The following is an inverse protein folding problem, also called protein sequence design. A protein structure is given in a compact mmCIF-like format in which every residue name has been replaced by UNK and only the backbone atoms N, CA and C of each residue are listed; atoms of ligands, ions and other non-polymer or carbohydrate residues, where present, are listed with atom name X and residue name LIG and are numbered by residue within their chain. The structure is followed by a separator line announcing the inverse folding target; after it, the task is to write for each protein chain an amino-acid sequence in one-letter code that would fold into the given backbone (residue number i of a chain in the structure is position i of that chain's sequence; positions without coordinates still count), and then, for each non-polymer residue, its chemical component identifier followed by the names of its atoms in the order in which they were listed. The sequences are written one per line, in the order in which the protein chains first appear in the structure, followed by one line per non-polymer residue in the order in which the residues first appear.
data_IF_204448051309
#
_entry.id   IF_204448051309
#
_cell.length_a   1.000
_cell.length_b   1.000
_cell.length_c   1.000
_cell.angle_alpha   90.00
_cell.angle_beta   90.00
_cell.angle_gamma   90.00
#
_symmetry.space_group_name_H-M   'P 1'
#
loop_
_entity.id
_entity.type
_entity.pdbx_description
1 polymer ?
#
# COMPACT_ATOMS: atom_id res chain seq x y z
N UNK A 1 30.12 -23.68 34.58
CA UNK A 1 30.36 -22.94 33.70
C UNK A 1 29.15 -22.67 32.88
N UNK A 2 28.52 -21.22 32.83
CA UNK A 2 27.42 -20.80 32.32
C UNK A 2 27.62 -20.76 31.11
N UNK A 3 27.39 -20.90 29.70
CA UNK A 3 27.93 -20.39 28.38
C UNK A 3 26.83 -19.36 28.37
N UNK A 4 27.76 -18.32 28.08
CA UNK A 4 26.93 -17.06 27.67
C UNK A 4 26.83 -17.01 26.41
N UNK A 5 25.89 -17.40 25.37
CA UNK A 5 25.56 -17.20 24.23
C UNK A 5 25.28 -15.42 24.02
N UNK A 6 27.20 -15.41 23.01
CA UNK A 6 26.48 -13.62 23.42
C UNK A 6 25.67 -13.83 21.72
N UNK A 7 25.07 -12.32 21.78
CA UNK A 7 23.73 -12.41 21.24
C UNK A 7 23.85 -11.77 19.76
N UNK A 8 24.07 -12.85 18.40
CA UNK A 8 24.81 -12.11 17.43
C UNK A 8 23.79 -10.74 17.17
N UNK A 9 24.94 -9.68 16.70
CA UNK A 9 23.94 -8.45 16.75
C UNK A 9 23.44 -8.81 15.15
N UNK A 10 23.82 -9.55 14.15
CA UNK A 10 23.25 -9.85 13.48
C UNK A 10 22.04 -10.95 12.79
N UNK A 11 21.78 -12.01 14.02
CA UNK A 11 20.32 -12.27 14.04
C UNK A 11 19.66 -11.62 13.22
N UNK A 12 18.84 -12.67 12.10
CA UNK A 12 17.43 -12.06 12.04
C UNK A 12 16.67 -11.68 13.01
N UNK A 13 16.20 -10.44 13.19
CA UNK A 13 15.43 -10.49 15.12
C UNK A 13 13.83 -11.18 14.58
N UNK A 14 13.31 -11.91 15.02
CA UNK A 14 12.19 -12.80 15.13
C UNK A 14 11.28 -11.43 14.74
N UNK A 15 10.26 -11.54 13.94
CA UNK A 15 9.11 -10.86 13.44
C UNK A 15 8.14 -10.41 14.86
N UNK A 16 7.74 -9.44 15.15
CA UNK A 16 7.19 -9.18 16.96
C UNK A 16 6.02 -9.82 16.33
N UNK A 17 4.75 -10.21 16.78
CA UNK A 17 3.58 -10.40 16.92
C UNK A 17 2.18 -9.72 16.99
N UNK A 18 1.95 -9.85 16.72
CA UNK A 18 0.05 -8.77 17.09
C UNK A 18 -0.56 -9.01 17.73
N UNK A 19 -0.57 -8.65 18.68
CA UNK A 19 -1.74 -9.26 20.15
C UNK A 19 -2.81 -8.65 19.80
N UNK A 20 -4.00 -9.53 20.22
CA UNK A 20 -5.38 -8.86 19.78
C UNK A 20 -5.63 -7.54 20.64
N UNK A 21 -6.48 -6.59 19.91
CA UNK A 21 -6.76 -5.17 20.46
C UNK A 21 -7.25 -4.36 19.56
N UNK A 22 -6.87 -3.02 19.66
CA UNK A 22 -6.67 -2.22 19.08
C UNK A 22 -5.70 -1.80 18.75
N UNK A 23 -5.88 -1.53 17.21
CA UNK A 23 -4.54 -1.23 16.25
C UNK A 23 -5.77 0.10 15.40
N UNK A 24 -4.49 1.10 15.36
CA UNK A 24 -4.59 2.41 14.45
C UNK A 24 -4.19 2.05 12.91
N UNK A 25 -5.49 2.14 12.12
CA UNK A 25 -5.27 2.47 10.41
C UNK A 25 -4.64 3.98 10.46
N UNK A 26 -3.40 3.78 10.36
CA UNK A 26 -2.59 5.41 9.84
C UNK A 26 -2.66 5.76 8.80
N UNK A 27 -4.07 6.16 7.99
CA UNK A 27 -4.70 5.99 6.71
C UNK A 27 -6.00 7.61 6.89
N UNK A 28 -6.15 8.44 6.01
CA UNK A 28 -6.98 9.39 5.80
C UNK A 28 -7.75 9.18 4.88
N UNK A 29 -7.09 8.10 4.00
CA UNK A 29 -7.82 8.01 2.56
C UNK A 29 -8.82 6.84 2.62
N UNK A 30 -10.26 7.17 2.79
CA UNK A 30 -11.64 5.94 2.67
C UNK A 30 -11.77 4.88 2.57
N UNK A 31 -11.34 4.54 1.02
CA UNK A 31 -11.08 3.57 0.40
C UNK A 31 -10.00 2.59 1.11
N UNK A 32 -8.55 3.13 1.36
CA UNK A 32 -7.59 2.19 1.96
C UNK A 32 -8.45 2.13 3.50
N UNK A 33 -8.45 2.77 4.37
CA UNK A 33 -9.37 2.25 5.66
C UNK A 33 -9.96 1.13 5.75
N UNK A 34 -11.34 1.30 4.68
CA UNK A 34 -12.46 0.18 4.07
C UNK A 34 -11.51 -1.24 3.93
N UNK A 35 -10.61 -1.17 3.06
CA UNK A 35 -10.07 -2.18 2.62
C UNK A 35 -9.24 -3.02 3.60
N UNK A 36 -8.24 -2.18 4.39
CA UNK A 36 -7.70 -2.83 5.11
C UNK A 36 -8.86 -3.52 6.72
N UNK A 37 -9.74 -2.52 7.25
CA UNK A 37 -10.55 -2.88 8.24
C UNK A 37 -11.16 -4.06 7.77
N UNK A 38 -11.37 -4.34 6.35
CA UNK A 38 -12.06 -5.73 6.04
C UNK A 38 -11.60 -7.10 6.46
N UNK A 39 -9.99 -6.93 5.79
CA UNK A 39 -9.00 -7.83 5.76
C UNK A 39 -8.66 -7.97 6.98
N UNK A 40 -8.81 -7.15 8.60
CA UNK A 40 -8.29 -7.47 9.98
C UNK A 40 -9.68 -7.95 10.60
N UNK A 41 -10.60 -7.89 10.10
CA UNK A 41 -12.11 -8.95 10.16
C UNK A 41 -11.84 -9.65 10.94
N UNK A 42 -11.07 -11.39 10.55
CA UNK A 42 -10.96 -12.46 10.94
C UNK A 42 -10.04 -12.84 12.18
N UNK A 43 -8.97 -11.76 12.39
CA UNK A 43 -7.99 -11.84 13.57
C UNK A 43 -8.00 -11.29 15.05
N UNK A 44 -9.50 -10.87 15.42
CA UNK A 44 -9.77 -10.16 16.38
C UNK A 44 -9.05 -9.12 16.64
N UNK A 45 -8.52 -7.69 15.56
CA UNK A 45 -8.21 -6.67 15.95
C UNK A 45 -10.11 -5.83 15.66
N UNK A 46 -9.53 -4.77 16.63
CA UNK A 46 -10.44 -3.74 16.62
C UNK A 46 -9.54 -2.64 15.92
N UNK A 47 -9.95 -2.19 14.94
CA UNK A 47 -9.38 -1.24 13.91
C UNK A 47 -9.98 0.16 14.22
N UNK A 48 -8.94 1.26 14.66
CA UNK A 48 -9.13 2.58 14.74
C UNK A 48 -8.80 3.76 13.89
N UNK A 49 -9.01 4.40 12.89
CA UNK A 49 -8.50 5.11 11.89
C UNK A 49 -8.23 6.38 12.42
N UNK A 50 -6.46 7.14 12.32
CA UNK A 50 -6.09 7.91 12.51
C UNK A 50 -6.66 8.94 12.33
N UNK A 51 -8.29 9.16 11.51
CA UNK A 51 -9.30 10.66 11.60
C UNK A 51 -9.88 10.66 12.78
N UNK A 52 -10.85 8.61 13.01
CA UNK A 52 -11.26 8.89 14.76
C UNK A 52 -10.53 9.39 15.97
N UNK A 53 -9.20 9.49 15.52
CA UNK A 53 -8.66 10.03 16.62
C UNK A 53 -8.02 11.62 16.49
N UNK A 54 -7.99 11.82 15.57
CA UNK A 54 -7.71 13.36 15.35
C UNK A 54 -6.13 13.68 15.07
N UNK A 55 -5.72 12.22 14.44
CA UNK A 55 -3.90 12.54 14.09
C UNK A 55 -3.88 12.91 12.52
N UNK A 56 -2.63 13.85 12.93
CA UNK A 56 -2.02 14.85 11.70
C UNK A 56 -1.73 13.45 10.85
N UNK A 57 -1.77 13.72 9.29
CA UNK A 57 -1.05 13.24 8.39
C UNK A 57 0.53 13.75 8.14
N UNK A 58 1.34 12.43 8.60
CA UNK A 58 2.67 13.06 7.90
C UNK A 58 2.93 13.55 6.60
N UNK A 59 3.96 14.48 6.54
CA UNK A 59 4.49 14.73 5.15
C UNK A 59 5.40 13.45 4.83
N UNK A 60 5.23 12.75 3.52
CA UNK A 60 5.70 11.99 3.07
C UNK A 60 7.20 12.04 2.55
N UNK A 61 8.10 12.31 3.70
CA UNK A 61 9.49 12.49 2.78
C UNK A 61 10.49 11.09 2.73
N UNK A 62 9.84 10.07 2.19
CA UNK A 62 10.61 9.00 2.18
C UNK A 62 11.00 8.25 0.75
N UNK A 63 11.78 8.04 0.20
CA UNK A 63 12.16 7.57 -1.39
C UNK A 63 11.59 6.43 -1.38
N UNK A 64 10.84 5.56 -0.77
CA UNK A 64 10.32 4.10 -1.33
C UNK A 64 8.79 3.91 -0.55
N UNK A 65 8.26 3.20 -1.19
CA UNK A 65 6.82 3.42 -0.55
C UNK A 65 6.89 2.36 0.87
N UNK A 66 8.06 1.99 1.33
CA UNK A 66 7.95 1.12 2.53
C UNK A 66 8.45 2.26 3.53
N UNK A 67 9.36 3.00 3.24
CA UNK A 67 10.01 4.32 4.06
C UNK A 67 8.61 5.02 4.29
N UNK A 68 7.94 5.38 3.48
CA UNK A 68 6.62 6.34 3.87
C UNK A 68 5.81 5.14 4.23
N UNK A 69 5.25 4.26 4.52
CA UNK A 69 4.79 3.26 5.50
C UNK A 69 4.82 3.84 6.64
N UNK A 70 6.05 3.09 6.60
CA UNK A 70 7.00 3.12 8.31
C UNK A 70 6.90 4.29 9.05
N UNK A 71 7.15 5.93 7.85
CA UNK A 71 7.03 7.15 8.63
C UNK A 71 5.93 7.31 9.52
N UNK A 72 4.60 6.79 8.55
CA UNK A 72 3.18 6.93 9.00
C UNK A 72 2.79 5.87 9.71
N UNK A 73 3.03 5.05 9.94
CA UNK A 73 3.15 4.09 10.84
C UNK A 73 3.67 4.40 12.50
N UNK A 74 4.75 5.01 12.37
CA UNK A 74 5.86 4.92 13.68
C UNK A 74 5.27 6.53 14.35
N UNK A 75 4.81 6.99 13.58
CA UNK A 75 4.44 8.86 13.73
C UNK A 75 2.95 8.27 14.69
N UNK A 76 1.84 7.90 13.70
CA UNK A 76 0.72 7.11 14.24
C UNK A 76 0.78 6.34 15.83
N UNK A 77 1.67 5.27 16.14
CA UNK A 77 1.95 4.70 16.44
C UNK A 77 2.25 5.69 18.60
N UNK A 78 3.34 6.53 17.94
CA UNK A 78 4.16 7.19 18.64
C UNK A 78 2.73 8.25 19.22
N UNK A 79 1.97 8.67 18.02
CA UNK A 79 0.94 10.30 19.15
C UNK A 79 0.07 9.14 19.50
N UNK A 80 -0.36 8.06 19.43
CA UNK A 80 -1.63 6.88 19.77
C UNK A 80 -1.43 6.65 21.40
N UNK A 81 -0.11 6.12 21.53
CA UNK A 81 0.39 4.87 22.36
C UNK A 81 -0.14 3.64 21.85
N UNK A 82 -0.66 3.62 20.79
CA UNK A 82 -0.67 1.84 20.54
C UNK A 82 -0.24 0.92 19.36
N UNK A 83 -0.42 0.65 18.72
CA UNK A 83 0.49 -0.09 17.68
C UNK A 83 -0.84 0.33 16.33
N UNK A 84 -0.02 0.32 15.10
CA UNK A 84 -0.73 1.45 14.21
C UNK A 84 0.01 0.46 12.79
N UNK A 85 -1.03 0.05 11.61
CA UNK A 85 -0.34 -0.07 10.11
C UNK A 85 -1.05 1.39 9.53
N UNK A 86 0.47 1.23 9.17
CA UNK A 86 0.13 2.14 7.89
C UNK A 86 0.36 1.51 6.54
N UNK A 87 -0.30 1.96 5.07
CA UNK A 87 0.27 2.05 4.34
C UNK A 87 0.83 2.95 3.26
N UNK A 88 1.45 3.02 1.99
CA UNK A 88 2.17 3.11 1.24
C UNK A 88 1.72 2.42 -0.66
N UNK A 89 1.11 3.19 -1.23
CA UNK A 89 1.13 2.29 -2.35
C UNK A 89 1.02 3.04 -3.49
N UNK A 90 1.31 2.86 -5.24
CA UNK A 90 0.67 3.49 -5.44
C UNK A 90 1.26 2.64 -7.47
N UNK A 91 0.84 3.18 -8.25
CA UNK A 91 1.06 2.35 -10.00
C UNK A 91 2.59 2.98 -10.38
N UNK A 92 3.28 1.99 -10.62
CA UNK A 92 4.36 1.89 -11.49
C UNK A 92 4.68 1.51 -12.78
N UNK A 93 4.97 2.15 -13.33
CA UNK A 93 5.02 2.08 -15.24
C UNK A 93 6.50 1.99 -15.37
N UNK A 94 6.89 1.05 -16.22
CA UNK A 94 8.03 0.29 -17.05
C UNK A 94 8.44 1.50 -17.85
N UNK A 95 8.03 2.01 -18.65
CA UNK A 95 8.19 3.08 -19.85
C UNK A 95 8.56 4.43 -19.27
N UNK A 96 7.98 4.60 -18.00
CA UNK A 96 8.08 5.75 -17.43
C UNK A 96 9.09 6.04 -16.22
N UNK A 97 10.22 4.56 -15.88
CA UNK A 97 11.08 4.21 -15.32
C UNK A 97 10.20 4.27 -13.59
N UNK A 98 9.23 3.63 -13.33
CA UNK A 98 8.95 3.61 -12.32
C UNK A 98 7.92 4.49 -11.82
N UNK A 99 7.55 6.06 -12.48
CA UNK A 99 6.84 6.84 -12.57
C UNK A 99 5.28 6.44 -12.98
N UNK A 100 4.68 7.14 -11.91
CA UNK A 100 4.09 7.74 -10.75
C UNK A 100 4.78 7.72 -9.36
N UNK A 101 5.20 5.90 -9.32
CA UNK A 101 5.34 6.02 -7.97
C UNK A 101 4.31 6.09 -7.05
N UNK A 102 5.72 6.05 -6.08
CA UNK A 102 5.53 7.15 -4.56
C UNK A 102 4.84 8.21 -4.72
N UNK A 103 4.80 9.08 -5.68
CA UNK A 103 3.81 10.40 -6.19
C UNK A 103 2.31 9.62 -7.00
N UNK A 104 2.35 8.87 -6.73
CA UNK A 104 0.88 8.57 -7.76
C UNK A 104 -0.46 9.30 -6.98
N UNK A 105 -0.35 9.59 -6.35
CA UNK A 105 -1.56 10.37 -5.33
C UNK A 105 -1.50 11.86 -5.63
N UNK A 106 -0.05 11.97 -5.85
CA UNK A 106 0.05 13.97 -6.50
C UNK A 106 0.08 13.96 -7.50
N UNK A 107 0.02 12.78 -8.90
CA UNK A 107 -0.11 13.13 -9.36
C UNK A 107 -1.64 13.96 -9.98
N UNK A 108 -2.45 12.85 -9.21
CA UNK A 108 -4.61 13.50 -9.46
C UNK A 108 -4.04 14.89 -8.32
N UNK A 109 -3.60 15.52 -8.16
CA UNK A 109 -3.33 16.95 -7.65
C UNK A 109 -4.37 17.41 -6.18
N UNK A 110 -4.57 18.19 -6.01
CA UNK A 110 -4.88 18.21 -4.04
C UNK A 110 -6.45 18.01 -4.01
N UNK A 111 -7.39 17.83 -5.21
CA UNK A 111 -8.85 17.90 -5.73
C UNK A 111 -8.96 16.01 -6.11
N UNK A 112 -7.53 15.05 -5.77
CA UNK A 112 -7.57 13.65 -6.25
C UNK A 112 -8.01 13.70 -8.01
N UNK A 113 -8.08 14.37 -8.72
CA UNK A 113 -8.44 13.79 -10.05
C UNK A 113 -7.81 13.04 -11.08
N UNK A 114 -8.04 11.88 -10.28
CA UNK A 114 -7.42 10.14 -11.39
C UNK A 114 -7.76 10.18 -12.75
N UNK A 115 -8.89 10.81 -13.41
CA UNK A 115 -9.04 10.61 -14.61
C UNK A 115 -7.99 11.85 -15.57
N UNK A 116 -7.53 12.99 -14.75
CA UNK A 116 -6.18 14.18 -15.35
C UNK A 116 -4.92 12.80 -15.19
N UNK A 117 -4.87 12.50 -13.62
CA UNK A 117 -3.52 11.47 -13.88
C UNK A 117 -3.42 10.23 -14.71
N UNK A 118 -4.66 9.59 -14.71
CA UNK A 118 -4.55 8.55 -15.78
C UNK A 118 -4.17 9.27 -17.31
N UNK A 119 -4.69 10.37 -17.86
CA UNK A 119 -4.35 10.76 -18.94
C UNK A 119 -2.85 11.29 -18.73
N UNK A 120 -2.51 11.79 -17.59
CA UNK A 120 -0.99 12.41 -17.75
C UNK A 120 0.02 10.87 -17.78
N UNK A 121 -0.28 10.19 -17.32
CA UNK A 121 0.52 8.68 -17.11
C UNK A 121 0.26 8.17 -18.89
N UNK A 122 -0.68 8.06 -19.26
CA UNK A 122 -1.08 7.79 -20.74
C UNK A 122 -0.05 8.70 -21.90
N UNK A 123 -0.31 10.18 -21.96
CA UNK A 123 0.40 11.01 -22.84
C UNK A 123 1.97 10.35 -22.44
N UNK A 124 2.21 10.13 -21.13
CA UNK A 124 4.09 10.14 -20.99
C UNK A 124 4.09 9.13 -21.77
N UNK A 125 3.37 7.48 -21.53
CA UNK A 125 3.89 6.73 -21.99
C UNK A 125 4.01 6.75 -23.97
N UNK A 126 2.93 7.47 -24.23
CA UNK A 126 3.02 7.63 -25.80
C UNK A 126 3.81 8.54 -26.33
N UNK A 127 4.96 9.69 -25.80
CA UNK A 127 5.63 10.13 -26.04
C UNK A 127 7.02 9.36 -26.21
N UNK A 128 7.12 8.39 -25.34
CA UNK A 128 8.20 7.48 -25.47
C UNK A 128 7.94 6.92 -26.70
N UNK A 129 6.97 7.00 -27.48
CA UNK A 129 7.05 6.00 -29.03
C UNK A 129 6.37 5.38 -29.30
N UNK A 130 6.41 4.88 -30.67
CA UNK A 130 5.68 3.44 -31.19
C UNK A 130 6.27 2.31 -30.49
N UNK A 131 5.49 1.65 -29.48
CA UNK A 131 6.07 0.25 -29.19
C UNK A 131 6.37 0.27 -27.78
N UNK A 132 6.59 1.74 -27.18
CA UNK A 132 6.55 1.95 -25.84
C UNK A 132 6.19 0.88 -24.51
N UNK A 133 6.85 0.43 -23.98
CA UNK A 133 5.84 -0.56 -23.27
C UNK A 133 4.94 0.15 -22.36
N UNK A 134 3.68 -0.75 -22.28
CA UNK A 134 2.64 -0.37 -21.52
C UNK A 134 2.55 -1.29 -19.90
N UNK A 135 3.24 -2.16 -20.08
CA UNK A 135 3.85 -3.09 -18.52
C UNK A 135 3.85 -1.87 -17.09
N UNK A 136 3.09 -2.31 -16.40
CA UNK A 136 3.03 -1.71 -15.32
C UNK A 136 2.97 -2.84 -14.09
N UNK A 137 2.58 -2.35 -12.68
CA UNK A 137 2.48 -2.82 -11.76
C UNK A 137 1.81 -2.05 -10.59
N UNK A 138 1.47 -2.21 -9.80
CA UNK A 138 0.90 -1.70 -8.06
C UNK A 138 1.82 -2.44 -7.23
N UNK A 139 2.13 -1.32 -6.67
CA UNK A 139 2.96 -1.81 -5.27
C UNK A 139 1.77 -1.20 -3.85
N UNK A 140 2.46 -1.95 -3.12
CA UNK A 140 1.62 -2.17 -1.43
C UNK A 140 2.59 -2.30 -0.59
N UNK A 141 3.24 -1.57 -0.24
CA UNK A 141 3.76 -1.40 1.07
C UNK A 141 3.13 -1.04 2.39
N UNK A 142 3.39 -1.88 3.32
CA UNK A 142 2.22 -2.16 4.57
C UNK A 142 3.14 -2.52 5.92
N UNK A 143 3.24 -0.87 6.50
CA UNK A 143 4.24 -0.90 7.57
C UNK A 143 3.68 -1.11 9.16
N UNK A 144 4.14 -1.97 10.39
CA UNK A 144 3.11 -2.05 11.37
C UNK A 144 4.27 -1.55 12.25
N UNK A 145 4.05 -0.94 13.18
CA UNK A 145 4.99 0.07 13.86
C UNK A 145 4.00 0.06 15.61
N UNK A 146 4.94 0.15 16.61
CA UNK A 146 4.70 -0.32 18.22
C UNK A 146 5.10 0.97 18.85
N UNK A 147 5.01 1.18 19.77
CA UNK A 147 4.83 2.96 20.50
C UNK A 147 6.89 2.86 20.72
N UNK A 148 7.07 1.56 21.23
CA UNK A 148 8.47 1.39 21.35
C UNK A 148 9.67 1.57 20.12
N UNK A 149 8.72 1.95 19.22
CA UNK A 149 9.81 2.15 17.75
C UNK A 149 9.68 1.19 17.13
N UNK A 150 9.61 -0.15 17.78
CA UNK A 150 9.66 -1.35 16.46
C UNK A 150 8.69 -1.48 15.41
N UNK A 151 9.33 -1.30 14.60
CA UNK A 151 8.49 -1.55 13.20
C UNK A 151 8.68 -3.09 12.51
N UNK A 152 7.85 -3.38 11.82
CA UNK A 152 8.20 -4.37 10.59
C UNK A 152 7.59 -3.86 9.22
N UNK A 153 7.90 -4.51 7.94
CA UNK A 153 7.09 -4.29 6.76
C UNK A 153 6.82 -4.96 6.04
N UNK A 154 6.51 -4.66 5.06
CA UNK A 154 5.82 -6.01 4.15
C UNK A 154 5.22 -5.24 3.05
N UNK A 155 5.72 -5.90 1.71
CA UNK A 155 5.84 -5.22 0.51
C UNK A 155 4.70 -6.52 -0.36
N UNK A 156 3.49 -6.04 -1.14
CA UNK A 156 3.02 -6.78 -2.14
C UNK A 156 2.86 -6.02 -3.57
N UNK A 157 3.09 -7.15 -4.68
CA UNK A 157 2.88 -6.35 -5.86
C UNK A 157 1.92 -7.39 -6.65
N UNK A 158 1.33 -6.42 -7.49
CA UNK A 158 0.33 -7.48 -8.76
C UNK A 158 1.12 -6.63 -10.09
N UNK A 159 1.47 -7.46 -11.31
CA UNK A 159 1.66 -7.06 -12.57
C UNK A 159 0.53 -7.06 -13.29
N UNK A 160 0.94 -6.08 -14.69
CA UNK A 160 -0.07 -5.68 -15.66
C UNK A 160 0.22 -4.87 -16.03
N UNK A 161 -0.95 -4.43 -17.22
CA UNK A 161 -0.90 -3.86 -18.72
C UNK A 161 -1.50 -2.59 -18.60
N UNK A 162 -0.76 -1.43 -18.99
CA UNK A 162 -1.91 -0.01 -18.96
C UNK A 162 -3.13 -0.02 -20.26
N UNK A 163 -4.16 0.37 -19.97
CA UNK A 163 -4.87 0.29 -21.19
C UNK A 163 -5.34 1.24 -21.46
N UNK A 164 -6.32 2.13 -22.40
CA UNK A 164 -6.68 2.99 -23.06
C UNK A 164 -7.95 3.27 -23.78
N UNK A 165 -8.91 3.81 -23.69
CA UNK A 165 -9.18 4.55 -22.61
C UNK A 165 -9.47 3.49 -21.41
N UNK A 166 -10.17 4.59 -20.54
CA UNK A 166 -9.83 3.51 -19.36
C UNK A 166 -11.02 2.94 -19.10
N UNK A 167 -11.77 1.87 -18.35
CA UNK A 167 -12.38 1.26 -18.13
C UNK A 167 -13.19 0.63 -16.58
N UNK A 168 -14.05 0.93 -16.61
CA UNK A 168 -14.76 0.36 -15.97
C UNK A 168 -15.30 1.68 -14.38
N UNK A 169 -16.16 1.94 -13.37
CA UNK A 169 -16.25 2.04 -12.70
C UNK A 169 -15.71 1.94 -11.09
N UNK A 170 -15.60 0.49 -10.66
CA UNK A 170 -15.32 -0.05 -9.82
C UNK A 170 -13.54 0.36 -9.46
N UNK A 171 -13.64 0.36 -7.93
CA UNK A 171 -12.26 0.68 -7.16
C UNK A 171 -11.81 2.09 -7.08
N UNK A 172 -10.63 2.54 -7.06
CA UNK A 172 -10.06 3.84 -7.08
C UNK A 172 -8.76 4.34 -7.54
N UNK A 173 -8.43 5.37 -7.87
CA UNK A 173 -7.20 5.87 -8.25
C UNK A 173 -6.79 5.17 -9.79
N UNK A 174 -6.20 4.87 -10.13
CA UNK A 174 -5.44 4.03 -11.70
C UNK A 174 -6.69 2.88 -11.82
N UNK A 175 -6.94 2.57 -10.82
CA UNK A 175 -7.99 0.80 -11.44
C UNK A 175 -8.19 1.01 -12.81
N UNK A 176 -8.99 1.86 -13.36
CA UNK A 176 -9.78 2.15 -14.53
C UNK A 176 -9.22 2.16 -15.68
N UNK A 177 -7.61 2.33 -15.79
CA UNK A 177 -6.33 1.97 -16.47
C UNK A 177 -5.58 0.78 -16.27
N UNK A 178 -6.06 0.21 -15.26
CA UNK A 178 -4.89 -1.56 -15.15
C UNK A 178 -5.19 -2.40 -15.24
N UNK A 179 -4.78 -3.24 -16.39
CA UNK A 179 -5.53 -4.42 -16.62
C UNK A 179 -4.29 -5.79 -16.17
N UNK A 180 -4.57 -6.35 -15.13
CA UNK A 180 -3.59 -7.25 -14.69
C UNK A 180 -3.66 -8.11 -15.52
N UNK A 181 -2.59 -8.67 -15.20
CA UNK A 181 -1.94 -10.12 -15.85
C UNK A 181 -2.86 -11.42 -15.91
N UNK A 182 -3.13 -11.67 -17.14
CA UNK A 182 -4.08 -13.04 -17.18
C UNK A 182 -5.20 -12.76 -16.95
N UNK A 183 -5.85 -11.51 -17.42
CA UNK A 183 -7.29 -11.07 -17.23
C UNK A 183 -7.14 -10.32 -18.67
N UNK A 184 -8.69 -10.42 -19.05
CA UNK A 184 -9.02 -9.14 -19.98
C UNK A 184 -10.20 -8.20 -19.63
N UNK A 185 -9.81 -8.18 -18.47
CA UNK A 185 -10.82 -6.70 -17.64
C UNK A 185 -10.03 -5.97 -16.81
N UNK A 186 -10.09 -4.69 -16.54
CA UNK A 186 -9.31 -3.77 -15.60
C UNK A 186 -9.76 -3.81 -13.97
N UNK A 187 -8.82 -3.51 -13.49
CA UNK A 187 -8.97 -3.24 -11.86
C UNK A 187 -10.44 -2.74 -11.64
N UNK A 188 -11.04 -1.60 -12.72
CA UNK A 188 -11.97 -0.72 -12.90
C UNK A 188 -13.26 -1.39 -13.05
N UNK A 189 -13.24 -2.74 -13.81
CA UNK A 189 -14.25 -3.56 -14.37
C UNK A 189 -14.53 -4.26 -12.94
N UNK A 190 -13.44 -5.05 -12.88
CA UNK A 190 -13.38 -6.24 -12.06
C UNK A 190 -14.71 -6.34 -10.65
N UNK A 191 -14.85 -7.26 -10.63
CA UNK A 191 -15.78 -7.43 -9.03
C UNK A 191 -15.29 -6.91 -7.91
N UNK A 192 -15.17 -6.09 -6.73
CA UNK A 192 -14.59 -5.83 -5.85
C UNK A 192 -14.04 -6.50 -5.09
N UNK A 193 -14.52 -8.60 -4.99
CA UNK A 193 -14.17 -9.05 -4.13
C UNK A 193 -13.19 -10.18 -4.92
N UNK A 194 -13.38 -10.23 -6.17
CA UNK A 194 -12.31 -10.80 -6.74
C UNK A 194 -11.23 -10.28 -7.46
N UNK A 195 -11.07 -8.23 -7.14
CA UNK A 195 -9.94 -7.89 -6.89
C UNK A 195 -9.14 -7.65 -5.84
N UNK A 196 -9.97 -7.92 -4.69
CA UNK A 196 -9.16 -7.96 -3.51
C UNK A 196 -8.59 -9.26 -2.92
N UNK A 197 -9.13 -10.64 -4.12
CA UNK A 197 -8.76 -11.37 -3.74
C UNK A 197 -7.11 -11.62 -4.18
N UNK A 198 -6.58 -10.56 -5.08
CA UNK A 198 -5.58 -10.81 -6.01
C UNK A 198 -4.87 -9.55 -6.48
N UNK A 199 -5.39 -8.57 -5.45
CA UNK A 199 -4.47 -7.12 -5.67
C UNK A 199 -2.83 -7.24 -5.00
N UNK A 200 -2.08 -5.79 -4.92
CA UNK A 200 -0.97 -5.51 -4.51
C UNK A 200 -1.17 -5.58 -2.80
N UNK A 201 -2.22 -4.63 -2.81
CA UNK A 201 -2.73 -4.90 -0.88
C UNK A 201 -3.15 -6.52 -0.48
N UNK A 202 -3.61 -7.65 -1.16
CA UNK A 202 -3.65 -8.48 -0.56
C UNK A 202 -2.92 -9.38 -0.69
N UNK A 203 -1.68 -9.14 -1.73
CA UNK A 203 -0.40 -9.95 -1.91
C UNK A 203 0.36 -9.49 -0.19
N UNK A 204 0.39 -8.06 -0.08
CA UNK A 204 1.18 -7.55 1.28
C UNK A 204 0.23 -8.16 2.58
N UNK A 205 -1.21 -7.91 2.51
CA UNK A 205 -1.40 -8.69 3.74
C UNK A 205 -1.50 -10.04 3.80
N UNK A 206 -1.30 -10.75 3.03
CA UNK A 206 -1.14 -12.26 2.90
C UNK A 206 0.36 -11.91 3.48
N UNK A 207 1.70 -12.00 3.05
CA UNK A 207 2.69 -11.65 3.94
C UNK A 207 2.57 -11.19 5.68
N UNK A 208 2.11 -9.96 5.74
CA UNK A 208 1.76 -9.20 7.20
C UNK A 208 0.90 -10.27 7.90
N UNK A 209 -0.20 -11.17 7.62
CA UNK A 209 -0.95 -11.80 8.06
C UNK A 209 0.27 -12.98 8.61
N UNK A 210 1.01 -13.87 7.71
CA UNK A 210 1.59 -15.00 7.90
C UNK A 210 2.63 -14.64 8.95
N UNK A 211 3.18 -13.50 9.40
CA UNK A 211 4.39 -12.91 9.61
C UNK A 211 3.76 -12.88 10.76
N UNK A 212 2.82 -12.04 11.14
CA UNK A 212 2.23 -11.36 12.85
C UNK A 212 1.39 -11.87 13.52
N UNK A 213 0.40 -12.83 12.63
CA UNK A 213 -0.30 -13.77 13.51
C UNK A 213 0.20 -15.18 13.58
#
# INVERSE_FOLDING_TARGET
MSDFIADDPNAPQAIRKLQPGKLVIASHNPGKVREIRALLAPYGIEPVSAADLDLPEPEETGTTFIANAELKAMQAADLSGLPALADDSGLCVDALLGEPGIFSARWAGPDKDFDMAMGAVWQQVEAKGEGASRSAHFVCALALAWPDGHVEGFEGRVDGNLVWPPRGLNGFGYDAMFEPLGHDVTFGEMNPDAKYAMSHRADAFAKFVAAVF
#
